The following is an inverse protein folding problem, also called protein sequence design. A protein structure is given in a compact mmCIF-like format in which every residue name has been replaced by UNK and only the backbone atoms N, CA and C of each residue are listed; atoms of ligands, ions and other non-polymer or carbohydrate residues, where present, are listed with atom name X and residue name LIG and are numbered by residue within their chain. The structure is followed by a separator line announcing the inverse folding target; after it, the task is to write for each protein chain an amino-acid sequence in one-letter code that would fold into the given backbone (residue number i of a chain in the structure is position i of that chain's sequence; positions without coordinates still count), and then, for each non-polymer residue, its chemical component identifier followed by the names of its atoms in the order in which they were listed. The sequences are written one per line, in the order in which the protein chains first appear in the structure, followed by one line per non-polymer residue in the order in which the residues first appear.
data_IF_837018520708
#
_entry.id   IF_837018520708
#
_cell.length_a   1.000
_cell.length_b   1.000
_cell.length_c   1.000
_cell.angle_alpha   90.00
_cell.angle_beta   90.00
_cell.angle_gamma   90.00
#
_symmetry.space_group_name_H-M   'P 1'
#
loop_
_entity.id
_entity.type
_entity.pdbx_description
1 polymer ?
#
# COMPACT_ATOMS: atom_id res chain seq x y z
N UNK A 1 8.80 14.38 -41.90
CA UNK A 1 9.98 16.24 -42.33
C UNK A 1 9.49 17.30 -42.12
N UNK A 2 10.17 18.21 -40.93
CA UNK A 2 9.93 19.45 -40.33
C UNK A 2 10.36 20.35 -41.06
N UNK A 3 9.62 21.19 -41.52
CA UNK A 3 10.49 22.76 -42.59
C UNK A 3 11.04 23.49 -41.74
N UNK A 4 12.13 23.81 -41.80
CA UNK A 4 12.88 24.94 -41.09
C UNK A 4 12.56 26.04 -41.32
N UNK A 5 12.17 26.74 -40.62
CA UNK A 5 11.33 28.31 -40.45
C UNK A 5 12.39 29.11 -40.12
N UNK A 6 12.65 30.12 -40.69
CA UNK A 6 13.53 31.06 -40.54
C UNK A 6 12.77 32.13 -39.82
N UNK A 7 12.86 32.04 -38.44
CA UNK A 7 12.50 33.29 -37.29
C UNK A 7 12.92 34.53 -37.43
N UNK A 8 12.56 36.09 -37.19
CA UNK A 8 13.55 37.34 -36.71
C UNK A 8 15.02 36.54 -36.08
N UNK A 9 15.55 37.82 -36.31
CA UNK A 9 16.59 37.26 -35.49
C UNK A 9 16.46 37.60 -33.90
N UNK A 10 16.04 37.13 -33.31
CA UNK A 10 16.18 37.17 -31.33
C UNK A 10 17.50 36.81 -31.10
N UNK A 11 17.92 37.16 -29.97
CA UNK A 11 19.46 36.88 -29.03
C UNK A 11 19.12 35.45 -28.43
N UNK A 12 18.74 34.68 -29.64
CA UNK A 12 18.94 33.45 -28.76
C UNK A 12 20.36 33.02 -27.96
N UNK A 13 20.34 33.08 -26.43
CA UNK A 13 21.42 32.39 -25.40
C UNK A 13 22.39 31.69 -26.20
N UNK A 14 21.67 30.42 -26.76
CA UNK A 14 22.75 29.12 -27.42
C UNK A 14 22.99 29.16 -28.97
N UNK A 15 23.87 29.64 -29.52
CA UNK A 15 24.17 30.04 -30.75
C UNK A 15 25.43 29.61 -31.20
N UNK A 16 25.16 29.18 -32.78
CA UNK A 16 26.76 28.97 -33.46
C UNK A 16 26.78 30.13 -34.68
N UNK A 17 28.07 30.10 -34.82
CA UNK A 17 28.57 30.60 -36.28
C UNK A 17 28.61 29.66 -37.33
N UNK A 18 28.14 29.40 -38.66
CA UNK A 18 28.57 28.64 -39.38
C UNK A 18 28.73 29.29 -40.88
N UNK A 19 30.30 29.93 -40.69
CA UNK A 19 30.81 30.87 -42.13
C UNK A 19 30.30 31.98 -41.78
N UNK A 20 29.25 32.86 -42.44
CA UNK A 20 29.15 33.94 -42.33
C UNK A 20 27.37 33.99 -41.49
N UNK A 21 26.53 32.82 -40.95
CA UNK A 21 25.53 32.58 -40.28
C UNK A 21 25.08 32.74 -39.14
N UNK A 22 25.01 32.80 -38.35
CA UNK A 22 24.26 32.71 -36.68
C UNK A 22 23.12 31.67 -36.61
N UNK A 23 23.36 30.51 -36.53
CA UNK A 23 22.45 29.78 -36.73
C UNK A 23 21.63 29.04 -34.64
N UNK A 24 20.48 29.05 -34.39
CA UNK A 24 20.25 27.99 -33.05
C UNK A 24 21.13 26.63 -33.03
N UNK A 25 21.91 26.09 -31.73
CA UNK A 25 22.04 24.83 -31.86
C UNK A 25 21.34 23.86 -31.54
N UNK A 26 20.44 23.29 -32.88
CA UNK A 26 20.22 22.16 -33.07
C UNK A 26 19.98 21.04 -32.16
N UNK A 27 18.96 20.11 -31.65
CA UNK A 27 19.25 18.48 -31.20
C UNK A 27 20.28 18.01 -31.28
N UNK A 28 20.33 17.95 -32.81
CA UNK A 28 21.77 16.99 -33.42
C UNK A 28 22.84 17.21 -33.14
N UNK A 29 23.24 18.91 -32.99
CA UNK A 29 24.69 19.45 -32.61
C UNK A 29 24.79 19.39 -31.47
N UNK A 30 23.88 19.27 -30.38
CA UNK A 30 23.51 19.67 -29.17
C UNK A 30 24.31 17.98 -28.93
N UNK A 31 23.45 16.47 -29.35
CA UNK A 31 24.20 15.31 -29.12
C UNK A 31 25.45 15.45 -29.69
N UNK A 32 25.93 15.75 -30.75
CA UNK A 32 27.24 15.73 -31.43
C UNK A 32 28.65 16.31 -30.36
N UNK A 33 28.14 17.10 -29.56
CA UNK A 33 29.10 18.25 -28.92
C UNK A 33 29.36 17.66 -27.42
N UNK A 34 28.10 17.05 -26.84
CA UNK A 34 27.94 16.18 -25.34
C UNK A 34 28.79 14.79 -25.57
N UNK A 35 28.71 14.32 -27.15
CA UNK A 35 29.51 12.96 -27.08
C UNK A 35 30.63 13.20 -27.30
N UNK A 36 30.94 14.57 -27.71
CA UNK A 36 32.62 14.52 -27.72
C UNK A 36 33.40 14.87 -27.21
N UNK A 37 32.35 15.98 -26.27
CA UNK A 37 32.77 16.55 -24.39
C UNK A 37 33.03 15.19 -23.53
N UNK A 38 32.04 14.35 -23.43
CA UNK A 38 32.02 13.21 -22.90
C UNK A 38 33.86 12.14 -22.93
N UNK A 39 33.90 11.94 -24.63
CA UNK A 39 35.39 11.56 -25.15
C UNK A 39 36.23 11.99 -24.53
N UNK A 40 36.23 13.67 -24.70
CA UNK A 40 37.89 14.38 -24.13
C UNK A 40 37.32 14.19 -22.70
N UNK A 41 36.41 14.27 -22.35
CA UNK A 41 36.57 14.36 -20.57
C UNK A 41 36.92 12.67 -19.95
N UNK A 42 37.08 11.66 -20.90
CA UNK A 42 37.89 10.55 -20.49
C UNK A 42 37.12 9.91 -19.36
N UNK A 43 36.35 9.82 -18.89
CA UNK A 43 35.13 9.48 -18.03
C UNK A 43 34.38 7.88 -18.73
N UNK A 44 34.91 6.95 -17.69
CA UNK A 44 34.06 5.48 -18.02
C UNK A 44 33.28 5.00 -16.87
N UNK A 45 32.35 3.68 -16.93
CA UNK A 45 31.98 3.79 -16.47
C UNK A 45 32.48 2.18 -15.21
N UNK A 46 31.78 1.35 -14.56
CA UNK A 46 32.67 1.18 -13.69
C UNK A 46 32.95 -0.99 -14.67
N UNK A 47 32.61 -0.74 -15.38
CA UNK A 47 33.57 -1.58 -16.72
C UNK A 47 34.81 -1.10 -17.42
N UNK A 48 35.13 0.42 -17.23
CA UNK A 48 36.04 0.93 -17.56
C UNK A 48 35.01 1.36 -19.54
N UNK A 49 34.25 1.58 -19.37
CA UNK A 49 33.42 1.66 -21.20
C UNK A 49 33.19 3.44 -21.06
N UNK A 50 33.18 3.67 -22.50
CA UNK A 50 33.25 5.19 -22.56
C UNK A 50 31.78 5.75 -22.38
N UNK A 51 31.66 6.64 -20.87
CA UNK A 51 29.88 7.54 -20.61
C UNK A 51 29.46 7.72 -22.31
N UNK A 52 28.09 7.29 -22.32
CA UNK A 52 27.19 7.76 -23.18
C UNK A 52 25.95 8.33 -22.26
N UNK A 53 26.00 9.72 -22.19
CA UNK A 53 24.87 10.50 -21.87
C UNK A 53 24.20 11.24 -22.78
N UNK A 54 23.07 10.96 -22.67
CA UNK A 54 21.84 12.30 -23.50
C UNK A 54 21.62 13.67 -22.36
N UNK A 55 20.90 14.15 -23.43
CA UNK A 55 20.40 15.56 -22.15
C UNK A 55 19.25 15.40 -21.21
N UNK A 56 18.56 13.95 -21.47
CA UNK A 56 17.61 12.85 -20.99
C UNK A 56 18.03 13.08 -19.74
N UNK A 57 19.41 12.52 -19.78
CA UNK A 57 19.90 11.67 -18.36
C UNK A 57 20.62 12.65 -17.57
N UNK A 58 21.19 13.97 -17.97
CA UNK A 58 21.48 15.41 -17.39
C UNK A 58 20.65 15.30 -16.41
N UNK A 59 18.95 15.48 -17.63
CA UNK A 59 17.49 16.05 -16.73
C UNK A 59 17.24 14.48 -14.92
N UNK A 60 17.69 13.48 -15.42
CA UNK A 60 17.54 12.57 -14.48
C UNK A 60 18.18 12.28 -13.38
N UNK A 61 19.68 12.87 -13.73
CA UNK A 61 20.76 13.04 -13.05
C UNK A 61 20.06 14.49 -11.55
N UNK A 62 19.80 15.50 -11.88
CA UNK A 62 19.29 16.61 -11.93
C UNK A 62 18.42 16.40 -10.88
N UNK A 63 16.99 15.74 -11.49
CA UNK A 63 16.07 15.39 -10.78
C UNK A 63 16.37 14.32 -9.69
N UNK A 64 16.84 13.85 -9.65
CA UNK A 64 17.42 12.29 -8.70
C UNK A 64 18.22 12.84 -7.46
N UNK A 65 18.84 13.89 -7.76
CA UNK A 65 20.03 14.73 -7.07
C UNK A 65 19.52 15.59 -5.97
N UNK A 66 18.17 16.64 -6.78
CA UNK A 66 17.26 17.59 -6.08
C UNK A 66 16.36 16.90 -5.05
N UNK A 67 15.99 16.20 -5.49
CA UNK A 67 14.65 15.30 -4.59
C UNK A 67 15.95 14.36 -3.24
N UNK A 68 16.79 13.97 -3.44
CA UNK A 68 17.47 13.26 -2.51
C UNK A 68 18.14 13.88 -1.33
N UNK A 69 17.89 14.88 -2.21
CA UNK A 69 19.17 16.21 -1.14
C UNK A 69 17.51 16.72 -0.21
N UNK A 70 16.57 16.38 -0.76
CA UNK A 70 15.59 16.66 0.35
C UNK A 70 14.39 18.25 -0.32
N UNK A 71 14.74 18.22 -2.04
CA UNK A 71 13.75 19.23 -2.61
C UNK A 71 12.01 17.95 -2.33
N UNK A 72 10.93 18.85 -2.29
CA UNK A 72 9.93 18.44 -2.13
C UNK A 72 9.43 17.88 -3.56
N UNK A 73 9.33 16.58 -3.64
CA UNK A 73 8.55 16.30 -4.76
C UNK A 73 7.76 17.15 -5.98
N UNK A 74 7.01 17.95 -5.65
CA UNK A 74 5.82 18.77 -6.26
C UNK A 74 6.61 20.12 -6.51
N UNK A 75 7.65 20.40 -6.07
CA UNK A 75 8.26 21.86 -6.07
C UNK A 75 9.59 21.20 -7.34
N UNK A 76 10.37 19.97 -7.14
CA UNK A 76 11.13 19.17 -8.34
C UNK A 76 9.87 19.18 -9.47
N UNK A 77 8.80 18.80 -9.62
CA UNK A 77 8.07 18.53 -10.95
C UNK A 77 7.67 20.06 -11.62
N UNK A 78 7.81 21.13 -10.95
CA UNK A 78 7.26 21.74 -11.11
C UNK A 78 8.48 23.06 -11.81
N UNK A 79 9.81 23.38 -11.30
CA UNK A 79 11.07 23.37 -12.34
C UNK A 79 11.21 22.26 -13.23
N UNK A 80 10.88 21.13 -13.38
CA UNK A 80 11.18 20.45 -14.60
C UNK A 80 9.82 20.29 -15.58
N UNK A 81 8.96 21.24 -15.47
CA UNK A 81 7.68 21.31 -16.05
C UNK A 81 7.13 20.16 -16.29
N UNK A 82 7.09 19.20 -15.14
CA UNK A 82 6.31 18.09 -15.59
C UNK A 82 4.55 18.94 -15.39
N UNK A 83 3.59 18.72 -15.70
CA UNK A 83 2.40 18.76 -16.17
C UNK A 83 1.40 17.63 -15.20
N UNK A 84 2.04 16.17 -14.91
CA UNK A 84 1.64 14.92 -14.20
C UNK A 84 2.90 14.91 -12.87
N UNK A 85 2.73 15.14 -11.42
CA UNK A 85 3.57 14.48 -10.43
C UNK A 85 4.07 12.84 -10.04
N UNK A 86 3.59 11.80 -11.01
CA UNK A 86 4.04 10.67 -11.66
C UNK A 86 4.85 9.98 -12.27
N UNK A 87 5.28 11.48 -13.40
CA UNK A 87 6.45 11.70 -14.12
C UNK A 87 7.64 11.89 -13.01
N UNK A 88 7.76 12.60 -11.63
CA UNK A 88 8.71 12.97 -11.13
C UNK A 88 8.73 11.74 -10.11
N UNK A 89 8.03 11.02 -9.77
CA UNK A 89 7.91 10.06 -8.66
C UNK A 89 8.70 8.87 -8.93
N UNK A 90 9.02 8.71 -10.31
CA UNK A 90 9.88 7.67 -10.73
C UNK A 90 11.46 7.99 -9.84
N UNK A 91 11.68 9.55 -9.50
CA UNK A 91 12.91 9.50 -8.76
C UNK A 91 12.85 9.21 -7.44
N UNK A 92 11.72 9.24 -6.17
CA UNK A 92 11.59 8.75 -5.10
C UNK A 92 11.92 7.40 -5.48
N UNK A 93 12.26 6.64 -6.04
CA UNK A 93 12.71 5.31 -5.36
C UNK A 93 14.06 5.15 -4.97
N UNK A 94 14.87 5.78 -4.93
CA UNK A 94 15.66 6.12 -4.25
C UNK A 94 15.94 6.20 -2.92
N UNK A 95 14.82 6.79 -2.55
CA UNK A 95 14.20 6.97 -0.92
C UNK A 95 13.72 6.47 0.13
N UNK A 96 13.67 4.77 -0.23
CA UNK A 96 13.45 3.63 0.54
C UNK A 96 13.95 4.12 1.80
N UNK A 97 15.21 3.61 1.78
CA UNK A 97 16.12 3.81 3.19
C UNK A 97 16.18 5.16 4.20
N UNK A 98 15.63 6.28 3.35
CA UNK A 98 15.72 7.22 4.24
C UNK A 98 14.60 7.72 4.47
N UNK A 99 12.86 7.26 4.01
CA UNK A 99 11.44 6.87 4.18
C UNK A 99 11.20 6.13 5.48
N UNK A 100 12.08 4.75 5.65
CA UNK A 100 11.91 4.12 6.14
C UNK A 100 12.39 4.52 7.47
N UNK A 101 13.74 5.20 7.49
CA UNK A 101 14.25 6.09 8.85
C UNK A 101 13.37 7.14 9.63
N UNK A 102 12.97 8.15 9.04
CA UNK A 102 12.42 8.95 9.13
C UNK A 102 10.76 8.62 9.62
N UNK A 103 10.14 7.59 9.07
CA UNK A 103 8.99 6.87 9.51
C UNK A 103 9.74 6.28 10.93
N UNK A 104 10.16 5.38 11.15
CA UNK A 104 10.90 5.12 12.22
C UNK A 104 10.94 5.61 13.70
N UNK A 105 11.53 6.86 13.34
CA UNK A 105 12.37 7.95 14.30
C UNK A 105 10.84 8.90 14.77
N UNK A 106 9.58 8.85 14.13
CA UNK A 106 8.37 9.47 14.33
C UNK A 106 7.30 8.57 14.66
N UNK A 107 7.90 7.25 15.04
CA UNK A 107 6.96 6.94 15.71
C UNK A 107 7.66 6.35 16.95
N UNK A 108 9.30 6.11 17.08
CA UNK A 108 9.96 6.55 18.38
C UNK A 108 9.46 7.76 19.09
N UNK A 109 9.67 8.99 18.50
CA UNK A 109 9.19 10.10 19.34
C UNK A 109 7.88 9.99 19.89
N UNK A 110 7.01 9.23 19.37
CA UNK A 110 5.44 8.88 19.82
C UNK A 110 5.23 7.69 20.72
N UNK A 111 6.24 7.18 20.83
CA UNK A 111 6.32 6.42 21.93
C UNK A 111 6.74 7.01 22.87
N UNK A 112 7.49 7.83 23.42
CA UNK A 112 8.53 8.57 24.05
C UNK A 112 7.40 9.04 24.64
N UNK A 113 6.31 9.55 24.40
CA UNK A 113 5.30 10.66 24.74
C UNK A 113 3.97 9.60 25.20
N UNK A 114 4.21 8.62 25.32
CA UNK A 114 3.08 7.41 25.57
C UNK A 114 3.61 7.04 27.63
N UNK A 115 3.08 7.15 28.42
CA UNK A 115 2.99 6.60 29.61
C UNK A 115 3.76 5.61 30.26
N UNK A 116 5.00 5.39 30.50
CA UNK A 116 5.37 4.42 30.82
C UNK A 116 4.69 2.82 31.54
N UNK A 117 3.49 3.09 32.01
CA UNK A 117 2.40 2.03 32.59
C UNK A 117 1.64 1.35 31.26
N UNK A 118 1.68 1.68 30.03
CA UNK A 118 0.96 1.73 28.92
C UNK A 118 1.47 0.27 28.46
N UNK A 119 2.63 0.42 28.67
CA UNK A 119 4.08 -0.99 28.31
C UNK A 119 4.31 -1.42 29.25
N UNK A 120 3.84 -1.91 30.29
CA UNK A 120 4.29 -2.76 31.35
C UNK A 120 4.35 -4.20 30.85
N UNK A 121 4.53 -4.49 30.97
CA UNK A 121 4.69 -6.58 30.81
C UNK A 121 3.21 -6.77 31.86
N UNK A 122 2.46 -7.73 31.02
CA UNK A 122 1.19 -8.40 31.60
C UNK A 122 1.65 -9.43 32.47
N UNK A 123 1.17 -9.05 33.75
CA UNK A 123 1.10 -10.54 34.74
C UNK A 123 1.03 -11.82 34.25
N UNK A 124 1.61 -13.18 34.54
CA UNK A 124 0.92 -14.48 34.38
C UNK A 124 -0.23 -14.74 34.54
N UNK A 125 -0.43 -13.78 36.37
CA UNK A 125 -2.40 -14.07 36.20
C UNK A 125 -2.98 -12.95 35.25
N UNK A 126 -2.51 -12.33 34.46
CA UNK A 126 -3.54 -11.15 33.94
C UNK A 126 -3.51 -12.82 32.54
N UNK A 127 -2.31 -13.05 31.97
CA UNK A 127 -2.66 -13.63 30.95
C UNK A 127 -3.45 -14.95 30.97
N UNK A 128 -3.20 -15.72 32.64
CA UNK A 128 -4.01 -16.78 32.55
C UNK A 128 -5.47 -16.26 32.42
N UNK A 129 -5.87 -14.90 33.02
CA UNK A 129 -7.33 -14.51 32.59
C UNK A 129 -7.74 -14.47 31.46
N UNK A 130 -6.73 -13.60 30.82
CA UNK A 130 -6.97 -13.54 29.07
C UNK A 130 -7.00 -14.33 28.34
N UNK A 131 -5.92 -15.76 28.56
CA UNK A 131 -6.38 -17.09 28.00
C UNK A 131 -7.84 -17.76 28.38
N UNK A 132 -8.18 -18.25 29.60
CA UNK A 132 -9.22 -18.22 30.17
C UNK A 132 -10.53 -17.81 29.49
N UNK A 133 -10.46 -16.39 29.07
CA UNK A 133 -11.55 -15.35 28.77
C UNK A 133 -11.96 -15.67 27.20
N UNK A 134 -10.93 -16.60 26.32
CA UNK A 134 -11.07 -17.09 24.99
C UNK A 134 -12.02 -18.39 25.30
N UNK A 135 -11.23 -19.08 25.65
CA UNK A 135 -11.95 -20.78 25.86
C UNK A 135 -13.68 -20.33 26.62
N UNK A 136 -13.69 -19.10 27.17
CA UNK A 136 -15.35 -19.31 27.90
C UNK A 136 -16.58 -18.51 26.89
N UNK A 137 -16.06 -18.44 25.65
CA UNK A 137 -16.67 -17.56 24.67
C UNK A 137 -17.28 -18.27 23.40
N UNK A 138 -17.61 -19.67 23.72
CA UNK A 138 -18.37 -20.90 22.59
C UNK A 138 -19.51 -20.08 22.79
N UNK A 139 -19.99 -20.02 21.61
CA UNK A 139 -21.61 -19.73 21.36
C UNK A 139 -21.98 -20.77 20.28
N UNK A 140 -23.79 -20.65 20.02
CA UNK A 140 -23.94 -22.18 19.10
C UNK A 140 -23.28 -22.30 17.81
N UNK A 141 -22.77 -21.63 17.41
CA UNK A 141 -22.04 -21.75 16.18
C UNK A 141 -20.81 -21.93 15.98
N UNK A 142 -19.76 -21.84 17.11
CA UNK A 142 -18.92 -21.65 17.12
C UNK A 142 -18.02 -20.42 18.38
N UNK A 143 -16.98 -19.68 17.91
CA UNK A 143 -16.61 -19.34 18.91
C UNK A 143 -16.69 -17.29 18.43
N UNK A 144 -16.45 -16.43 19.63
CA UNK A 144 -16.94 -15.13 19.49
C UNK A 144 -15.13 -14.73 19.55
N UNK A 145 -14.52 -14.28 18.29
CA UNK A 145 -13.67 -13.23 18.47
C UNK A 145 -13.46 -11.97 19.21
N UNK A 146 -14.86 -10.92 19.51
CA UNK A 146 -14.83 -10.34 20.13
C UNK A 146 -13.35 -9.74 20.87
N UNK A 147 -12.83 -9.19 21.30
CA UNK A 147 -11.57 -8.43 22.06
C UNK A 147 -11.49 -8.69 23.18
N UNK A 148 -10.86 -8.71 24.34
CA UNK A 148 -11.32 -9.05 25.30
C UNK A 148 -11.48 -7.60 26.38
N UNK A 149 -12.32 -7.77 27.35
CA UNK A 149 -12.79 -5.96 27.79
C UNK A 149 -13.96 -5.33 27.04
N UNK A 150 -13.98 -6.01 25.92
CA UNK A 150 -15.18 -5.20 24.96
C UNK A 150 -16.54 -6.00 25.52
N UNK A 151 -17.53 -4.92 26.04
CA UNK A 151 -19.23 -5.13 25.69
C UNK A 151 -19.71 -6.08 24.72
N UNK A 152 -21.08 -6.21 24.78
CA UNK A 152 -21.85 -6.90 23.64
C UNK A 152 -23.26 -7.26 24.12
N UNK A 153 -24.17 -6.11 23.65
CA UNK A 153 -25.48 -5.91 23.75
C UNK A 153 -26.13 -7.30 23.50
N UNK A 154 -25.72 -8.22 22.50
CA UNK A 154 -26.73 -8.74 21.46
C UNK A 154 -25.55 -9.89 22.13
N UNK A 155 -25.33 -10.37 23.36
CA UNK A 155 -24.56 -11.76 23.48
C UNK A 155 -25.68 -13.00 23.59
N UNK A 156 -24.75 -13.86 21.90
CA UNK A 156 -25.39 -15.42 21.60
C UNK A 156 -26.24 -14.88 20.31
N UNK A 157 -26.70 -13.78 20.14
CA UNK A 157 -27.47 -13.33 18.71
C UNK A 157 -26.08 -13.62 17.87
N UNK A 158 -25.63 -14.38 17.05
CA UNK A 158 -24.50 -14.00 16.41
C UNK A 158 -24.41 -14.35 14.56
N UNK A 159 -25.43 -14.54 14.08
CA UNK A 159 -25.47 -14.91 12.87
C UNK A 159 -24.74 -13.43 11.95
N UNK A 160 -25.12 -12.41 12.55
CA UNK A 160 -24.96 -11.08 12.13
C UNK A 160 -23.61 -10.52 12.45
N UNK A 161 -23.26 -11.33 13.66
CA UNK A 161 -22.43 -10.19 13.99
C UNK A 161 -20.45 -10.71 13.26
N UNK A 162 -19.50 -9.72 12.67
CA UNK A 162 -18.71 -9.71 11.96
C UNK A 162 -17.43 -10.76 13.20
N UNK A 163 -17.26 -10.63 14.58
CA UNK A 163 -16.82 -11.52 15.25
C UNK A 163 -16.64 -12.71 15.72
N UNK A 164 -18.32 -13.33 14.84
CA UNK A 164 -18.67 -14.61 14.99
C UNK A 164 -17.42 -15.59 13.87
N UNK A 165 -17.05 -16.82 14.61
CA UNK A 165 -15.86 -17.17 13.66
C UNK A 165 -16.91 -18.88 14.20
N UNK A 166 -17.35 -18.93 13.17
CA UNK A 166 -17.97 -20.09 12.47
C UNK A 166 -17.51 -21.29 13.15
N UNK A 167 -18.02 -22.48 13.60
CA UNK A 167 -17.01 -23.67 13.45
C UNK A 167 -16.86 -24.21 12.59
N UNK A 168 -15.95 -25.08 11.95
CA UNK A 168 -16.26 -26.28 10.45
C UNK A 168 -17.12 -27.19 10.63
N UNK A 169 -17.55 -27.72 11.87
CA UNK A 169 -18.78 -28.67 12.59
C UNK A 169 -19.68 -28.22 12.24
N UNK A 170 -19.92 -26.73 12.02
CA UNK A 170 -21.43 -25.89 12.09
C UNK A 170 -22.10 -25.64 10.58
N UNK A 171 -21.21 -26.06 9.45
CA UNK A 171 -21.30 -25.49 8.66
C UNK A 171 -22.65 -25.89 7.73
N UNK A 172 -23.02 -27.32 8.00
CA UNK A 172 -24.12 -27.55 7.85
C UNK A 172 -25.94 -26.94 8.28
N UNK A 173 -25.35 -27.05 9.61
CA UNK A 173 -25.93 -25.82 10.16
C UNK A 173 -26.28 -24.23 10.02
N UNK A 174 -25.34 -23.88 9.52
CA UNK A 174 -25.41 -22.55 8.78
C UNK A 174 -25.91 -22.27 7.33
N UNK A 175 -25.70 -23.47 6.38
CA UNK A 175 -26.61 -23.90 5.46
C UNK A 175 -27.94 -23.74 5.70
N UNK A 176 -28.34 -24.66 6.95
CA UNK A 176 -29.67 -24.70 7.12
C UNK A 176 -30.22 -23.46 7.46
N UNK A 177 -29.94 -22.23 8.36
CA UNK A 177 -30.08 -21.42 8.45
C UNK A 177 -30.33 -20.13 7.61
N UNK A 178 -29.39 -20.55 6.66
CA UNK A 178 -29.09 -19.59 5.15
C UNK A 178 -30.27 -19.98 4.46
N UNK A 179 -30.96 -21.21 4.00
CA UNK A 179 -31.67 -21.82 3.39
C UNK A 179 -33.57 -21.03 3.96
N UNK A 180 -33.61 -21.46 5.26
CA UNK A 180 -34.34 -20.81 6.01
C UNK A 180 -35.17 -19.57 5.68
N UNK A 181 -33.68 -18.31 6.09
CA UNK A 181 -33.63 -17.31 5.79
C UNK A 181 -34.25 -17.14 4.30
N UNK A 182 -33.82 -17.29 3.55
CA UNK A 182 -34.05 -17.59 2.13
C UNK A 182 -36.08 -17.50 1.69
N UNK A 183 -36.22 -19.00 2.50
CA UNK A 183 -37.67 -19.15 2.30
C UNK A 183 -38.92 -18.35 3.05
N UNK A 184 -38.18 -17.23 4.23
CA UNK A 184 -38.75 -16.46 5.03
C UNK A 184 -38.79 -15.03 4.29
N UNK A 185 -37.54 -14.85 3.26
CA UNK A 185 -37.50 -13.82 2.57
C UNK A 185 -38.58 -13.48 1.60
N UNK A 186 -39.10 -15.13 0.46
CA UNK A 186 -39.61 -15.53 -0.07
C UNK A 186 -41.34 -15.35 0.24
N UNK A 187 -41.46 -15.63 1.63
CA UNK A 187 -42.68 -15.38 2.01
C UNK A 187 -43.17 -14.11 2.53
N UNK A 188 -42.29 -13.04 3.10
CA UNK A 188 -42.51 -11.88 3.39
C UNK A 188 -42.42 -10.96 2.52
N UNK A 189 -42.17 -11.50 1.37
CA UNK A 189 -42.19 -10.95 0.14
C UNK A 189 -44.00 -11.13 -0.02
N UNK A 190 -44.06 -12.26 -0.34
CA UNK A 190 -45.37 -12.97 -1.11
C UNK A 190 -46.63 -12.13 -0.16
N UNK A 191 -46.33 -11.91 1.17
CA UNK A 191 -47.22 -11.05 1.95
C UNK A 191 -47.24 -9.93 2.01
N UNK A 192 -46.26 -9.04 1.52
CA UNK A 192 -45.96 -7.79 1.35
C UNK A 192 -45.63 -7.09 3.08
N UNK A 193 -44.76 -7.92 3.46
CA UNK A 193 -44.06 -7.85 4.97
C UNK A 193 -42.77 -7.06 4.87
N UNK A 194 -42.64 -6.15 3.45
CA UNK A 194 -41.51 -4.96 3.49
C UNK A 194 -40.45 -5.01 4.45
N UNK A 195 -41.08 -4.75 5.67
CA UNK A 195 -39.84 -4.40 6.53
C UNK A 195 -39.19 -5.65 7.23
N UNK A 196 -39.67 -6.56 7.00
CA UNK A 196 -39.42 -8.07 7.57
C UNK A 196 -37.86 -7.85 6.23
N UNK A 197 -38.33 -8.10 4.77
CA UNK A 197 -37.26 -8.79 3.94
C UNK A 197 -36.05 -7.99 4.04
N UNK A 198 -36.03 -6.62 4.55
CA UNK A 198 -34.50 -6.36 4.66
C UNK A 198 -33.60 -6.38 6.16
N UNK A 199 -34.55 -7.08 7.21
CA UNK A 199 -33.71 -7.49 8.04
C UNK A 199 -33.16 -9.01 7.95
N UNK A 200 -34.15 -9.80 7.15
CA UNK A 200 -33.80 -10.91 6.82
C UNK A 200 -32.57 -11.08 5.33
N UNK A 201 -32.86 -10.37 4.73
CA UNK A 201 -32.18 -10.50 3.94
C UNK A 201 -30.27 -9.77 4.19
N UNK A 202 -30.40 -8.98 5.27
CA UNK A 202 -29.48 -8.78 6.13
C UNK A 202 -28.70 -9.78 7.05
N UNK A 203 -29.62 -10.78 7.35
CA UNK A 203 -29.10 -12.09 7.73
C UNK A 203 -28.90 -13.19 6.79
N UNK A 204 -28.89 -12.95 5.52
CA UNK A 204 -28.87 -13.82 4.66
C UNK A 204 -27.51 -13.81 4.28
N UNK A 205 -27.48 -12.59 4.12
CA UNK A 205 -25.85 -12.13 3.58
C UNK A 205 -24.82 -12.26 4.66
N UNK A 206 -24.95 -11.88 5.38
CA UNK A 206 -23.82 -12.51 6.37
C UNK A 206 -23.40 -14.02 6.91
N UNK A 207 -25.17 -14.77 6.72
CA UNK A 207 -24.59 -16.39 6.63
C UNK A 207 -23.85 -16.99 5.11
N UNK A 208 -24.12 -16.57 4.32
CA UNK A 208 -23.63 -16.49 3.20
C UNK A 208 -22.16 -16.38 2.66
N UNK A 209 -21.89 -15.39 3.17
CA UNK A 209 -20.31 -15.03 3.75
C UNK A 209 -19.74 -15.71 4.77
N UNK A 210 -20.13 -16.25 5.65
CA UNK A 210 -19.58 -16.90 6.65
C UNK A 210 -19.48 -18.11 5.97
N UNK A 211 -20.72 -19.17 5.42
CA UNK A 211 -20.40 -20.19 4.59
C UNK A 211 -18.93 -20.14 3.04
N UNK A 212 -19.07 -18.88 2.86
CA UNK A 212 -17.83 -18.54 1.52
C UNK A 212 -16.44 -18.83 2.53
N UNK A 213 -16.46 -18.28 3.50
CA UNK A 213 -15.17 -18.36 4.26
C UNK A 213 -15.19 -19.33 4.67
N UNK A 214 -15.83 -20.56 5.43
CA UNK A 214 -15.42 -22.17 5.48
C UNK A 214 -15.24 -22.39 4.24
N UNK A 215 -15.87 -22.26 3.26
CA UNK A 215 -15.23 -23.02 2.06
C UNK A 215 -14.14 -22.69 1.37
N UNK A 216 -13.72 -21.61 1.98
CA UNK A 216 -12.54 -20.84 1.81
C UNK A 216 -11.30 -21.70 2.36
N UNK A 217 -11.36 -21.34 3.97
CA UNK A 217 -10.72 -22.39 4.62
C UNK A 217 -10.58 -23.85 4.56
N UNK A 218 -11.44 -24.26 4.00
CA UNK A 218 -11.54 -25.91 3.84
C UNK A 218 -10.58 -26.14 2.65
N UNK A 219 -10.54 -25.16 1.45
CA UNK A 219 -9.77 -25.36 0.08
C UNK A 219 -8.16 -25.29 0.79
N UNK A 220 -8.32 -24.04 1.14
CA UNK A 220 -6.57 -23.72 1.89
C UNK A 220 -6.00 -24.56 3.15
N UNK A 221 -6.55 -25.15 3.62
CA UNK A 221 -6.40 -25.89 5.17
C UNK A 221 -5.20 -27.14 4.48
N UNK A 222 -5.19 -27.25 3.01
CA UNK A 222 -3.99 -28.13 3.00
C UNK A 222 -2.52 -27.46 2.41
N UNK A 223 -2.75 -26.17 2.35
CA UNK A 223 -1.92 -25.48 2.52
C UNK A 223 -0.93 -25.03 3.69
N UNK A 224 -0.48 -25.79 4.46
CA UNK A 224 -0.04 -25.95 6.12
C UNK A 224 -0.08 -24.25 6.19
N UNK A 225 -0.09 -23.49 7.49
CA UNK A 225 0.37 -21.85 7.78
C UNK A 225 1.67 -21.66 7.43
N UNK A 226 1.26 -20.51 6.67
CA UNK A 226 2.15 -20.02 5.70
C UNK A 226 3.59 -19.60 7.22
N UNK A 227 4.37 -20.27 6.98
CA UNK A 227 5.87 -20.18 7.98
C UNK A 227 6.17 -18.79 7.85
N UNK A 228 6.05 -17.44 8.44
CA UNK A 228 6.34 -16.30 8.50
C UNK A 228 7.91 -16.65 9.55
N UNK A 229 8.41 -17.66 10.09
CA UNK A 229 9.46 -17.69 10.94
C UNK A 229 9.05 -16.89 12.20
N UNK A 230 9.84 -17.31 13.39
CA UNK A 230 9.63 -16.46 14.75
C UNK A 230 10.45 -15.16 14.17
N UNK A 231 9.73 -14.13 14.84
CA UNK A 231 10.80 -13.01 14.78
C UNK A 231 11.73 -12.64 15.69
N UNK A 232 13.04 -12.63 15.33
CA UNK A 232 14.00 -12.76 16.11
C UNK A 232 13.71 -11.46 17.05
N UNK A 233 13.51 -11.15 18.20
CA UNK A 233 13.32 -10.19 19.21
C UNK A 233 14.26 -10.05 19.61
N UNK A 234 15.36 -9.15 19.36
CA UNK A 234 16.89 -8.52 20.34
C UNK A 234 16.51 -8.67 22.03
N UNK A 235 17.36 -9.55 22.73
CA UNK A 235 16.91 -8.66 23.93
C UNK A 235 17.11 -7.55 24.64
N UNK A 236 16.52 -6.61 24.96
CA UNK A 236 16.95 -5.43 25.35
C UNK A 236 18.26 -5.34 26.49
N UNK A 237 18.99 -5.11 26.26
CA UNK A 237 19.86 -4.98 27.32
C UNK A 237 19.79 -3.28 28.32
#
# INVERSE_FOLDING_TARGET
MHERVTGPPLPHLFQRTIGWRREIIGPRVLYRLLHETLLRAGLTDRAGQPLRYTPQDFRRIFATDAVTGGLPVHIAAKILGHHNLATTHAYLAVFQAELIRSYRAYLNTRRETRPPAEYREPTTQEWTQFQKHFELRKVELGTCGRPYATPCAHEHVCVRCPMLRVAPTQQARLAEIARNLADRIAEAKTNGWLGEVDGLQVSLDHAAQKLASLDRLARTGGRGPVAIGMPVIPSIR
#
